data_IF_512215271092
#
_entry.id   IF_512215271092
#
_cell.length_a   1.000
_cell.length_b   1.000
_cell.length_c   1.000
_cell.angle_alpha   90.00
_cell.angle_beta   90.00
_cell.angle_gamma   90.00
#
_symmetry.space_group_name_H-M   'P 1'
#
loop_
_entity.id
_entity.type
_entity.pdbx_description
1 polymer ?
#
# COMPACT_ATOMS: atom_id res chain seq x y z
N UNK A 1 8.83 14.44 -16.91
CA UNK A 1 8.67 13.09 -16.91
C UNK A 1 7.07 13.11 -16.24
N UNK A 2 5.70 12.82 -16.33
CA UNK A 2 4.58 12.59 -15.75
C UNK A 2 4.41 11.27 -15.09
N UNK A 3 5.13 10.95 -13.63
CA UNK A 3 4.95 9.80 -13.37
C UNK A 3 3.51 9.92 -12.24
N UNK A 4 2.87 10.58 -12.95
CA UNK A 4 1.41 10.25 -12.18
C UNK A 4 0.97 8.63 -11.66
N UNK A 5 1.27 8.11 -10.23
CA UNK A 5 0.52 7.02 -9.83
C UNK A 5 -0.71 7.08 -10.14
N UNK A 6 -1.28 6.19 -11.05
CA UNK A 6 -2.37 5.58 -11.06
C UNK A 6 -2.88 4.02 -10.27
N UNK A 7 -4.69 3.61 -10.36
CA UNK A 7 -4.81 2.10 -9.96
C UNK A 7 -3.79 1.66 -11.27
N UNK A 8 -3.16 0.51 -10.66
CA UNK A 8 -2.67 -0.49 -11.36
C UNK A 8 -3.20 -2.30 -10.82
N UNK A 9 -3.50 -3.11 -11.47
CA UNK A 9 -4.12 -4.64 -10.66
C UNK A 9 -2.70 -4.93 -10.04
N UNK A 10 -3.05 -5.47 -9.13
CA UNK A 10 -2.03 -6.00 -7.73
C UNK A 10 -2.18 -7.46 -7.71
N UNK A 11 -0.82 -7.48 -8.64
CA UNK A 11 -0.05 -8.65 -9.00
C UNK A 11 0.58 -9.24 -7.48
N UNK A 12 0.19 -9.77 -6.51
CA UNK A 12 0.55 -10.34 -5.42
C UNK A 12 1.66 -11.45 -5.71
N UNK A 13 2.81 -11.50 -5.41
CA UNK A 13 3.85 -12.74 -5.17
C UNK A 13 3.44 -13.90 -4.54
N UNK A 14 4.18 -14.68 -4.18
CA UNK A 14 3.81 -15.95 -3.60
C UNK A 14 3.62 -15.90 -2.10
N UNK A 15 4.10 -14.98 -1.58
CA UNK A 15 3.82 -14.69 -0.30
C UNK A 15 2.71 -13.41 -0.09
N UNK A 16 2.08 -12.54 -0.88
CA UNK A 16 0.88 -12.23 -1.25
C UNK A 16 1.27 -10.77 -1.17
N UNK A 17 2.90 -10.42 -0.92
CA UNK A 17 3.09 -9.01 -0.81
C UNK A 17 3.33 -8.34 -2.86
N UNK A 18 2.62 -7.08 -2.32
CA UNK A 18 3.10 -6.42 -3.73
C UNK A 18 3.12 -4.57 -3.52
N UNK A 19 3.79 -4.27 -4.43
CA UNK A 19 4.50 -2.52 -4.44
C UNK A 19 4.08 -2.31 -6.09
N UNK A 20 3.10 -0.97 -5.92
CA UNK A 20 3.30 0.06 -7.12
C UNK A 20 4.96 0.00 -7.26
N UNK A 21 4.99 -0.02 -9.11
CA UNK A 21 6.61 0.33 -9.52
C UNK A 21 6.74 1.93 -9.56
N UNK A 22 5.60 2.86 -9.38
CA UNK A 22 5.90 4.20 -9.68
C UNK A 22 6.29 4.09 -7.94
N UNK A 23 5.62 3.52 -6.77
CA UNK A 23 5.73 3.48 -5.64
C UNK A 23 7.33 2.99 -4.95
N UNK A 24 7.97 1.99 -5.62
CA UNK A 24 8.89 1.21 -5.36
C UNK A 24 10.00 2.32 -6.30
N UNK A 25 10.01 3.13 -7.42
CA UNK A 25 10.93 3.45 -7.91
C UNK A 25 10.98 5.17 -7.12
N UNK A 26 9.87 5.64 -6.27
CA UNK A 26 10.22 6.78 -5.38
C UNK A 26 10.57 6.34 -4.24
N UNK A 27 10.59 5.28 -3.83
CA UNK A 27 11.59 4.55 -2.26
C UNK A 27 13.00 4.50 -3.30
N UNK A 28 13.19 4.38 -4.36
CA UNK A 28 14.29 4.23 -5.46
C UNK A 28 15.49 3.40 -4.28
N UNK A 29 14.69 2.45 -4.19
CA UNK A 29 15.54 1.15 -3.34
C UNK A 29 15.95 1.57 -1.55
N UNK A 30 15.19 2.85 -1.10
CA UNK A 30 15.29 2.99 -0.11
C UNK A 30 14.88 1.69 1.08
N UNK A 31 15.12 1.65 1.77
CA UNK A 31 14.27 0.63 2.86
C UNK A 31 13.38 1.48 3.72
N UNK A 32 13.71 2.29 3.81
CA UNK A 32 12.97 3.67 4.53
C UNK A 32 12.57 4.76 3.63
N UNK A 33 11.32 5.08 3.95
CA UNK A 33 10.68 6.74 3.58
C UNK A 33 10.28 7.14 4.69
N UNK A 34 10.71 8.57 5.13
CA UNK A 34 9.77 9.48 5.96
C UNK A 34 8.98 9.31 5.78
N UNK A 35 7.97 9.56 6.79
CA UNK A 35 6.10 10.21 6.40
C UNK A 35 6.60 11.52 5.64
N UNK A 36 6.75 12.03 5.97
CA UNK A 36 7.09 13.91 5.83
C UNK A 36 7.75 13.46 4.08
N UNK A 37 8.59 13.24 4.08
CA UNK A 37 9.03 12.79 2.37
C UNK A 37 7.94 12.25 1.74
N UNK A 38 7.51 10.83 2.40
CA UNK A 38 6.19 10.20 1.18
C UNK A 38 5.26 11.65 1.24
N UNK A 39 4.26 12.37 2.19
CA UNK A 39 3.62 13.20 2.47
C UNK A 39 3.59 14.55 1.56
N UNK A 40 5.18 14.63 1.32
CA UNK A 40 5.58 15.71 0.31
C UNK A 40 5.01 15.00 -1.22
N UNK A 41 5.49 14.08 -1.04
CA UNK A 41 5.47 13.19 -2.80
C UNK A 41 4.18 13.02 -2.98
N UNK A 42 3.11 12.85 -1.78
CA UNK A 42 1.75 12.52 -2.10
C UNK A 42 1.69 13.90 -2.42
N UNK A 43 1.42 14.79 -1.55
CA UNK A 43 0.91 16.73 -2.14
C UNK A 43 1.66 17.21 -3.44
N UNK A 44 2.34 16.78 -3.65
CA UNK A 44 3.25 17.05 -5.32
C UNK A 44 2.17 16.35 -6.27
N UNK A 45 1.83 15.25 -6.19
CA UNK A 45 1.36 14.32 -7.07
C UNK A 45 -0.39 14.40 -6.94
N UNK A 46 -0.85 15.07 -5.63
CA UNK A 46 -1.88 15.34 -5.79
C UNK A 46 -2.82 14.05 -5.29
N UNK A 47 -2.18 13.60 -4.64
CA UNK A 47 -2.54 12.32 -3.98
C UNK A 47 -2.87 11.78 -2.55
N UNK A 48 -3.53 11.40 -2.31
CA UNK A 48 -4.49 10.63 -0.88
C UNK A 48 -3.65 9.66 -0.29
N UNK A 49 -3.69 9.40 0.91
CA UNK A 49 -3.26 7.67 1.10
C UNK A 49 -3.67 7.21 2.36
N UNK A 50 -4.14 6.32 2.76
CA UNK A 50 -4.46 5.32 3.50
C UNK A 50 -4.20 4.06 3.90
N UNK A 51 -3.58 4.13 5.04
CA UNK A 51 -2.87 2.83 5.46
C UNK A 51 -4.27 1.65 6.20
N UNK A 52 -4.21 0.07 5.92
CA UNK A 52 -5.13 -0.12 6.07
C UNK A 52 -4.47 -1.47 6.96
N UNK A 53 -4.47 -1.60 8.36
CA UNK A 53 -4.24 -2.80 9.22
C UNK A 53 -4.92 -3.94 8.78
N UNK A 54 -4.31 -5.18 9.11
CA UNK A 54 -5.05 -6.14 8.87
C UNK A 54 -5.57 -6.39 10.69
N UNK A 55 -6.90 -6.94 10.43
CA UNK A 55 -7.82 -7.07 12.28
C UNK A 55 -6.76 -8.21 13.21
N UNK A 56 -6.26 -7.75 13.47
CA UNK A 56 -5.64 -9.25 15.09
C UNK A 56 -6.43 -10.15 14.94
N UNK A 57 -8.23 -10.19 14.90
CA UNK A 57 -9.13 -11.21 15.19
C UNK A 57 -9.67 -12.12 14.47
N UNK A 58 -8.63 -12.04 13.52
CA UNK A 58 -8.88 -12.79 11.83
C UNK A 58 -7.87 -13.67 11.72
N UNK A 59 -6.44 -13.59 12.60
CA UNK A 59 -5.43 -14.74 12.42
C UNK A 59 -4.87 -15.43 13.23
N UNK A 60 -4.05 -16.40 13.52
CA UNK A 60 -3.44 -17.14 14.13
C UNK A 60 -1.85 -17.47 13.87
N UNK A 61 -1.01 -16.29 14.23
CA UNK A 61 0.24 -16.03 13.89
C UNK A 61 1.11 -17.26 14.09
N UNK A 62 0.56 -18.62 14.99
CA UNK A 62 1.18 -19.80 15.09
C UNK A 62 0.49 -20.73 14.10
N UNK A 63 -0.60 -20.53 13.46
CA UNK A 63 -0.78 -21.27 12.52
C UNK A 63 -0.91 -21.63 10.70
N UNK A 64 -1.20 -19.82 10.44
CA UNK A 64 -0.97 -19.58 9.31
C UNK A 64 -0.14 -18.53 8.70
N UNK A 65 1.20 -18.73 9.64
CA UNK A 65 2.17 -17.75 8.91
C UNK A 65 2.72 -16.45 8.97
N UNK A 66 3.46 -16.16 7.99
CA UNK A 66 3.63 -14.54 7.32
C UNK A 66 3.00 -14.35 6.09
N UNK A 67 2.19 -15.59 5.37
CA UNK A 67 1.55 -15.41 4.35
C UNK A 67 -0.02 -14.37 4.46
N UNK A 68 0.63 -13.39 3.82
CA UNK A 68 -0.86 -12.34 3.33
C UNK A 68 -1.58 -12.50 2.13
N UNK A 69 -1.19 -13.70 1.35
CA UNK A 69 -2.17 -14.13 -0.02
C UNK A 69 -3.24 -14.08 -0.06
N UNK A 70 -3.75 -15.08 0.80
CA UNK A 70 -5.04 -14.95 1.49
C UNK A 70 -5.67 -13.91 1.87
N UNK A 71 -5.24 -12.67 2.24
CA UNK A 71 -5.62 -11.92 3.36
C UNK A 71 -6.00 -10.18 1.86
N UNK A 72 -7.48 -9.79 2.27
CA UNK A 72 -7.87 -9.46 0.92
C UNK A 72 -8.19 -8.06 1.71
N UNK A 73 -7.11 -6.75 1.94
CA UNK A 73 -7.96 -5.37 2.61
C UNK A 73 -8.99 -4.71 2.30
N UNK A 74 -9.87 -4.59 3.17
CA UNK A 74 -10.48 -3.95 2.96
C UNK A 74 -9.89 -2.11 2.16
N UNK A 75 -10.80 -1.68 1.22
CA UNK A 75 -10.98 -0.41 0.68
C UNK A 75 -11.42 0.40 1.59
N UNK A 76 -10.40 1.10 1.78
CA UNK A 76 -11.15 2.65 2.90
C UNK A 76 -12.02 3.33 2.11
N UNK A 77 -12.55 4.45 3.29
CA UNK A 77 -14.00 4.77 2.83
C UNK A 77 -13.66 6.00 1.57
N UNK A 78 -14.16 6.20 0.52
CA UNK A 78 -13.95 7.10 -0.88
C UNK A 78 -14.00 6.03 -2.22
N UNK A 79 -14.37 6.78 -3.35
CA UNK A 79 -14.01 6.07 -4.65
C UNK A 79 -12.69 6.59 -4.99
N UNK A 80 -11.88 5.24 -5.97
CA UNK A 80 -10.74 5.50 -6.46
C UNK A 80 -9.88 5.46 -5.83
N UNK A 81 -10.00 4.51 -4.55
CA UNK A 81 -8.60 4.05 -4.03
C UNK A 81 -8.07 2.43 -4.65
N UNK A 82 -6.72 2.61 -4.55
CA UNK A 82 -6.06 1.87 -5.41
C UNK A 82 -4.55 1.24 -3.95
N UNK A 83 -4.56 -0.17 -4.41
CA UNK A 83 -3.41 -0.44 -3.40
C UNK A 83 -1.84 0.16 -4.10
N UNK A 84 -1.44 0.50 -3.14
CA UNK A 84 0.27 1.10 -3.49
C UNK A 84 1.03 1.04 -2.72
N UNK A 85 0.86 -0.05 -2.09
CA UNK A 85 1.81 -1.54 -1.57
C UNK A 85 0.99 -2.00 -0.51
N UNK A 86 1.51 -3.47 -0.54
CA UNK A 86 1.11 -4.13 0.20
C UNK A 86 2.02 -5.17 1.10
N UNK A 87 2.22 -4.96 2.45
CA UNK A 87 3.52 -5.94 3.11
C UNK A 87 3.19 -6.36 4.56
N UNK A 88 3.59 -7.54 4.72
CA UNK A 88 4.01 -7.68 6.13
C UNK A 88 4.85 -7.12 6.95
N UNK A 89 4.61 -6.48 7.94
CA UNK A 89 5.34 -6.02 9.46
C UNK A 89 5.51 -7.30 10.09
N UNK A 90 6.41 -6.54 11.49
CA UNK A 90 6.47 -7.17 12.58
C UNK A 90 5.33 -7.11 13.22
N UNK A 91 4.39 -5.75 13.47
CA UNK A 91 2.84 -5.98 13.64
C UNK A 91 1.91 -6.03 13.16
N UNK A 92 2.26 -7.09 11.61
CA UNK A 92 1.13 -7.83 11.02
C UNK A 92 1.18 -7.13 9.62
N UNK A 93 0.20 -7.77 8.49
CA UNK A 93 -0.07 -7.43 7.68
C UNK A 93 -0.36 -5.55 7.14
N UNK A 94 -0.10 -4.80 6.50
CA UNK A 94 -0.14 -3.92 6.31
C UNK A 94 -0.51 -3.68 4.78
N UNK A 95 -1.83 -2.53 4.89
CA UNK A 95 -2.21 -2.36 3.08
C UNK A 95 -1.93 -0.82 2.89
N UNK A 96 -1.13 -0.03 2.06
CA UNK A 96 -0.86 1.37 2.21
C UNK A 96 -1.90 0.95 0.62
N UNK A 97 -3.04 1.75 0.97
CA UNK A 97 -4.21 2.85 -0.04
C UNK A 97 -3.54 4.22 -0.91
N UNK A 98 -3.56 4.36 -1.86
CA UNK A 98 -3.49 5.39 -2.50
C UNK A 98 -4.41 5.98 -3.35
N UNK A 99 -5.09 6.69 -3.57
CA UNK A 99 -5.96 7.53 -3.83
C UNK A 99 -5.74 8.80 -5.09
N UNK A 100 -5.77 9.22 -6.14
CA UNK A 100 -6.08 10.61 -6.96
C UNK A 100 -6.97 11.32 -6.27
N UNK A 101 -6.11 12.59 -5.20
CA UNK A 101 -7.36 13.68 -4.93
C UNK A 101 -7.95 13.78 -6.69
N UNK A 102 -9.53 14.14 -6.89
CA UNK A 102 -9.67 14.54 -8.00
C UNK A 102 -9.22 15.70 -8.07
N UNK A 103 -8.31 16.00 -9.58
CA UNK A 103 -7.93 17.30 -10.13
C UNK A 103 -9.42 18.00 -10.29
N UNK A 104 -9.45 19.01 -9.69
CA UNK A 104 -10.79 19.72 -9.64
C UNK A 104 -10.91 20.82 -10.03
#
# INVERSE_FOLDING_TARGET
MNNKIVAMPVERDQYGYWIHPLYDAFCDGREFISPDEFNVWLKQNGLEWKVAYRDEDDFDHEVDGYDISTWQPESPAGDGWFVGSIHDTEDGAVCIWLRREAAQ
#
